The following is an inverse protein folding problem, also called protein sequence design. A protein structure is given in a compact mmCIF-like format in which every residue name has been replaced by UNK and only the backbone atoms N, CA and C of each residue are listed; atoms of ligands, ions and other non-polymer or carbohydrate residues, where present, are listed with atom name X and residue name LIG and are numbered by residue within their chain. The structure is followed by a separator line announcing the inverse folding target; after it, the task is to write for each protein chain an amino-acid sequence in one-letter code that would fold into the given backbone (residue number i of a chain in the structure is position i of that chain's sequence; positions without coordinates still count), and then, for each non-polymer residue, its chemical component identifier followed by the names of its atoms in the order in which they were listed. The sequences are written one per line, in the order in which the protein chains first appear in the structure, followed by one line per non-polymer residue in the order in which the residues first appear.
data_IF_909485807715
#
_entry.id   IF_909485807715
#
_cell.length_a   1.000
_cell.length_b   1.000
_cell.length_c   1.000
_cell.angle_alpha   90.00
_cell.angle_beta   90.00
_cell.angle_gamma   90.00
#
_symmetry.space_group_name_H-M   'P 1'
#
loop_
_entity.id
_entity.type
_entity.pdbx_description
1 polymer ?
#
# COMPACT_ATOMS: atom_id res chain seq x y z
N UNK A 1 19.27 -0.43 -22.00
CA UNK A 1 20.25 -0.12 -22.54
C UNK A 1 19.86 1.60 -22.25
N UNK A 2 21.09 2.45 -22.68
CA UNK A 2 20.90 3.84 -22.49
C UNK A 2 20.77 4.29 -23.98
N UNK A 3 19.65 5.20 -24.13
CA UNK A 3 19.92 5.48 -25.88
C UNK A 3 18.93 6.93 -25.28
N UNK A 4 19.74 8.84 -25.68
CA UNK A 4 19.21 9.49 -25.29
C UNK A 4 18.65 9.81 -23.81
N UNK A 5 19.63 9.66 -23.46
CA UNK A 5 19.60 10.02 -22.01
C UNK A 5 18.50 9.60 -21.41
N UNK A 6 17.75 8.87 -21.66
CA UNK A 6 16.60 7.61 -21.18
C UNK A 6 17.18 6.31 -21.07
N UNK A 7 17.44 5.77 -19.58
CA UNK A 7 17.36 3.98 -19.21
C UNK A 7 16.16 3.18 -19.46
N UNK A 8 15.97 2.27 -20.78
CA UNK A 8 15.10 1.62 -20.57
C UNK A 8 15.41 0.43 -19.98
N UNK A 9 14.54 -0.52 -19.23
CA UNK A 9 14.41 -1.42 -18.76
C UNK A 9 13.98 -2.42 -20.32
N UNK A 10 14.75 -3.65 -20.14
CA UNK A 10 15.35 -4.25 -21.33
C UNK A 10 15.09 -5.80 -21.44
N UNK A 11 13.95 -6.02 -21.91
CA UNK A 11 13.52 -7.55 -22.06
C UNK A 11 13.66 -8.78 -23.00
N UNK A 12 15.02 -9.59 -23.49
CA UNK A 12 15.04 -9.55 -24.49
C UNK A 12 15.17 -9.43 -25.81
N UNK A 13 15.98 -7.62 -25.67
CA UNK A 13 16.48 -6.73 -26.92
C UNK A 13 14.75 -5.90 -26.70
N UNK A 14 13.84 -5.87 -26.64
CA UNK A 14 12.72 -4.88 -26.27
C UNK A 14 12.25 -4.02 -25.33
N UNK A 15 12.27 -2.83 -25.19
CA UNK A 15 11.43 -2.56 -24.02
C UNK A 15 10.56 -3.65 -23.21
N UNK A 16 10.80 -3.37 -21.80
CA UNK A 16 10.58 -4.73 -20.66
C UNK A 16 8.85 -3.48 -20.88
N UNK A 17 7.91 -4.46 -21.36
CA UNK A 17 6.16 -3.96 -20.55
C UNK A 17 6.43 -4.92 -19.42
N UNK A 18 6.25 -4.69 -18.17
CA UNK A 18 5.63 -4.75 -16.99
C UNK A 18 4.33 -5.48 -17.31
N UNK A 19 3.84 -6.96 -17.13
CA UNK A 19 2.42 -7.60 -17.07
C UNK A 19 2.08 -7.17 -15.77
N UNK A 20 2.59 -7.48 -14.14
CA UNK A 20 2.13 -7.13 -13.15
C UNK A 20 3.21 -6.92 -12.25
N UNK A 21 3.02 -6.14 -10.66
CA UNK A 21 3.42 -5.88 -9.82
C UNK A 21 4.15 -7.28 -8.97
N UNK A 22 5.24 -7.63 -8.61
CA UNK A 22 5.17 -8.96 -7.66
C UNK A 22 5.54 -8.15 -6.84
N UNK A 23 5.01 -8.75 -5.33
CA UNK A 23 5.73 -8.14 -4.11
C UNK A 23 6.27 -9.09 -3.45
N UNK A 24 7.26 -9.82 -2.87
CA UNK A 24 7.73 -11.33 -2.11
C UNK A 24 7.76 -10.75 -0.47
N UNK A 25 7.74 -11.09 0.42
CA UNK A 25 8.22 -11.08 1.84
C UNK A 25 9.79 -11.61 1.87
N UNK A 26 10.93 -10.97 2.43
CA UNK A 26 11.89 -11.47 2.01
C UNK A 26 12.56 -11.55 3.49
N UNK A 27 13.59 -12.45 3.94
CA UNK A 27 14.24 -12.07 4.88
C UNK A 27 15.13 -11.13 4.98
N UNK A 28 15.66 -10.42 5.69
CA UNK A 28 17.24 -9.33 5.89
C UNK A 28 18.33 -10.10 6.04
N UNK A 29 18.47 -10.98 6.37
CA UNK A 29 19.19 -11.79 6.67
C UNK A 29 20.22 -11.77 8.32
N UNK A 30 21.01 -12.23 8.39
CA UNK A 30 21.57 -12.39 9.45
C UNK A 30 21.53 -10.92 10.35
N UNK A 31 22.43 -9.54 9.35
CA UNK A 31 22.24 -8.31 10.15
C UNK A 31 21.02 -7.77 9.84
N UNK A 32 19.93 -7.87 9.26
CA UNK A 32 18.81 -7.84 9.78
C UNK A 32 17.75 -8.05 10.97
N UNK A 33 18.28 -9.38 10.94
CA UNK A 33 17.70 -10.24 12.38
C UNK A 33 18.54 -9.36 13.86
N UNK A 34 20.08 -8.86 13.64
CA UNK A 34 20.73 -8.43 14.63
C UNK A 34 20.60 -6.97 14.99
N UNK A 35 19.56 -6.50 14.31
CA UNK A 35 18.72 -4.70 14.54
C UNK A 35 17.81 -5.29 14.49
N UNK A 36 16.90 -6.12 15.04
CA UNK A 36 15.26 -6.26 15.38
C UNK A 36 14.31 -6.57 14.09
N UNK A 37 15.12 -6.39 12.80
CA UNK A 37 14.41 -6.37 11.47
C UNK A 37 14.60 -7.97 10.80
N UNK A 38 13.99 -9.00 11.42
CA UNK A 38 14.10 -10.10 10.36
C UNK A 38 13.66 -9.96 9.01
N UNK A 39 12.76 -9.81 8.72
CA UNK A 39 11.52 -9.70 7.46
C UNK A 39 11.58 -8.35 6.96
N UNK A 40 11.65 -8.10 5.43
CA UNK A 40 11.02 -7.22 5.05
C UNK A 40 10.27 -7.17 4.38
N UNK A 41 8.80 -6.87 4.26
CA UNK A 41 7.58 -7.23 3.28
C UNK A 41 8.13 -6.65 2.09
N UNK A 42 7.32 -7.34 0.73
CA UNK A 42 7.34 -6.49 -0.16
C UNK A 42 6.40 -5.39 -0.04
N UNK A 43 6.87 -4.11 -0.48
CA UNK A 43 5.27 -2.71 -0.42
C UNK A 43 5.77 -2.31 -1.60
N UNK A 44 4.55 -1.70 -2.16
CA UNK A 44 4.84 -0.64 -2.93
C UNK A 44 3.81 0.76 -2.28
N UNK A 45 4.45 1.99 -2.26
CA UNK A 45 3.12 3.04 -1.99
C UNK A 45 3.03 4.24 -2.80
N UNK A 46 2.27 4.91 -3.12
CA UNK A 46 2.46 5.98 -3.79
C UNK A 46 3.03 7.18 -2.57
N UNK A 47 3.79 8.20 -2.74
CA UNK A 47 4.38 8.96 -2.12
C UNK A 47 5.95 8.80 -2.56
N UNK A 48 6.67 9.13 -1.32
CA UNK A 48 8.23 9.39 -1.46
C UNK A 48 8.73 8.45 0.44
N UNK A 49 9.85 7.95 0.20
CA UNK A 49 10.77 6.97 1.09
C UNK A 49 11.75 7.75 1.75
N UNK A 50 11.89 8.43 3.13
CA UNK A 50 12.60 9.35 3.92
C UNK A 50 13.97 8.51 3.92
N UNK A 51 14.73 8.18 3.40
CA UNK A 51 16.21 7.48 3.63
C UNK A 51 16.88 7.69 4.83
N UNK A 52 16.80 9.40 5.06
CA UNK A 52 17.67 10.15 6.40
C UNK A 52 17.13 9.05 7.79
N UNK A 53 15.60 9.14 7.85
CA UNK A 53 14.60 8.65 9.42
C UNK A 53 14.74 6.69 9.24
N UNK A 54 14.80 6.09 8.17
CA UNK A 54 14.66 4.89 7.57
C UNK A 54 15.18 3.59 8.53
N UNK A 55 16.13 3.94 9.13
CA UNK A 55 16.58 2.69 10.39
C UNK A 55 15.76 3.33 11.66
N UNK A 56 15.87 4.40 11.71
CA UNK A 56 15.68 5.07 13.41
C UNK A 56 13.76 5.00 13.86
N UNK A 57 13.26 5.58 12.46
CA UNK A 57 11.77 5.35 12.34
C UNK A 57 11.44 4.66 10.95
N UNK A 58 11.26 3.47 10.64
CA UNK A 58 10.92 2.73 9.42
C UNK A 58 9.51 3.01 9.14
N UNK A 59 8.98 3.59 10.00
CA UNK A 59 7.26 3.77 9.30
C UNK A 59 7.08 5.27 9.11
N UNK A 60 7.70 5.88 9.78
CA UNK A 60 7.72 7.55 9.33
C UNK A 60 8.19 7.90 8.58
N UNK A 61 9.17 6.75 8.04
CA UNK A 61 9.82 6.85 6.66
C UNK A 61 8.83 6.92 5.57
N UNK A 62 8.12 6.22 5.34
CA UNK A 62 7.28 5.76 4.31
C UNK A 62 5.97 6.99 4.47
N UNK A 63 6.38 7.79 3.37
CA UNK A 63 5.09 9.18 3.34
C UNK A 63 4.40 8.61 2.01
N UNK A 64 3.26 8.77 1.81
CA UNK A 64 2.33 7.94 1.90
C UNK A 64 1.35 9.55 0.91
N UNK A 65 1.24 9.40 0.12
CA UNK A 65 0.14 10.26 -1.22
C UNK A 65 1.04 11.24 -1.57
N UNK A 66 0.23 11.53 -2.82
CA UNK A 66 0.53 12.66 -3.67
C UNK A 66 -1.10 13.65 -3.56
N UNK A 67 -0.94 14.85 -4.39
CA UNK A 67 -2.02 15.97 -4.64
C UNK A 67 -3.17 15.35 -5.78
N UNK A 68 -3.82 15.67 -5.13
CA UNK A 68 -5.44 14.52 -5.52
C UNK A 68 -6.74 15.74 -6.08
N UNK A 69 -6.86 16.07 -7.24
CA UNK A 69 -7.85 16.90 -7.10
C UNK A 69 -9.67 16.78 -7.54
N UNK A 70 -10.11 15.39 -7.27
CA UNK A 70 -10.79 14.32 -7.61
C UNK A 70 -11.22 13.56 -6.58
N UNK A 71 -13.12 14.11 -6.22
CA UNK A 71 -13.41 12.99 -5.55
C UNK A 71 -13.28 11.62 -5.84
N UNK A 72 -12.96 10.60 -4.76
CA UNK A 72 -12.52 9.66 -5.25
C UNK A 72 -13.46 8.61 -5.07
N UNK A 73 -14.27 7.52 -5.51
CA UNK A 73 -15.13 6.76 -5.25
C UNK A 73 -15.42 5.35 -5.29
N UNK A 74 -14.11 4.58 -5.91
CA UNK A 74 -13.78 3.38 -5.66
C UNK A 74 -12.41 3.18 -5.88
N UNK A 75 -11.70 2.26 -5.26
CA UNK A 75 -10.54 1.51 -5.69
C UNK A 75 -10.36 -0.07 -6.59
N UNK A 76 -10.27 -0.13 -7.71
CA UNK A 76 -10.35 -1.02 -7.75
C UNK A 76 -8.69 -2.06 -8.87
N UNK A 77 -8.76 -2.97 -9.09
CA UNK A 77 -7.79 -3.79 -9.51
C UNK A 77 -7.62 -5.06 -9.61
N UNK A 78 -6.66 -6.19 -9.78
CA UNK A 78 -6.79 -7.57 -9.68
C UNK A 78 -5.23 -8.20 -8.94
N UNK A 79 -5.43 -9.04 -8.07
CA UNK A 79 -4.69 -9.78 -7.22
C UNK A 79 -4.63 -11.30 -7.23
N UNK A 80 -3.41 -11.65 -6.87
CA UNK A 80 -3.21 -13.71 -6.88
C UNK A 80 -2.24 -13.24 -5.62
N UNK A 81 -2.45 -14.28 -4.42
CA UNK A 81 -1.88 -14.01 -3.67
C UNK A 81 -1.65 -15.67 -2.82
N UNK A 82 -0.10 -15.85 -2.56
CA UNK A 82 0.45 -17.06 -1.81
C UNK A 82 0.66 -16.64 -0.60
N UNK A 83 0.57 -16.88 0.65
CA UNK A 83 1.20 -16.99 2.02
C UNK A 83 2.43 -17.84 2.13
N UNK A 84 3.67 -17.08 2.61
CA UNK A 84 4.55 -18.27 2.72
C UNK A 84 4.37 -19.00 3.79
N UNK A 85 5.34 -19.75 4.17
CA UNK A 85 4.72 -21.62 4.74
C UNK A 85 4.90 -21.22 6.12
N UNK A 86 5.26 -20.62 6.84
CA UNK A 86 5.79 -20.03 8.46
C UNK A 86 5.46 -18.53 8.32
N UNK A 87 4.60 -18.59 9.45
CA UNK A 87 4.34 -17.13 9.62
C UNK A 87 5.38 -16.72 11.07
N UNK A 88 5.92 -15.73 11.42
CA UNK A 88 6.83 -15.65 12.28
C UNK A 88 6.38 -14.08 12.89
N UNK A 89 6.49 -14.06 14.11
CA UNK A 89 6.59 -12.51 15.24
C UNK A 89 7.64 -11.93 15.04
N UNK A 90 7.37 -10.77 15.31
CA UNK A 90 8.39 -9.49 15.44
C UNK A 90 10.18 -10.21 15.80
N UNK A 91 9.75 -10.99 16.62
CA UNK A 91 11.41 -11.98 17.13
C UNK A 91 11.77 -12.82 15.86
N UNK A 92 11.69 -13.12 14.98
CA UNK A 92 11.66 -14.30 13.76
C UNK A 92 10.99 -15.18 14.19
N UNK A 93 10.27 -15.82 15.76
CA UNK A 93 9.68 -16.98 16.30
C UNK A 93 8.69 -17.69 15.64
N UNK A 94 8.41 -18.79 14.97
CA UNK A 94 7.14 -19.19 14.34
C UNK A 94 5.60 -18.88 15.14
N UNK A 95 5.15 -19.10 14.77
CA UNK A 95 3.22 -18.77 15.56
C UNK A 95 2.75 -19.58 14.90
N UNK A 96 2.89 -21.05 15.15
CA UNK A 96 1.88 -22.22 14.86
C UNK A 96 0.40 -21.51 14.89
N UNK A 97 -0.34 -22.18 13.66
CA UNK A 97 -1.35 -21.88 12.78
C UNK A 97 -2.39 -20.64 12.66
N UNK A 98 -1.15 -19.51 12.30
CA UNK A 98 -1.00 -18.05 12.25
C UNK A 98 -0.89 -18.31 10.40
N UNK A 99 -1.99 -17.59 9.81
CA UNK A 99 -1.24 -17.86 8.55
C UNK A 99 -1.18 -16.26 7.86
N UNK A 100 0.05 -16.18 6.97
CA UNK A 100 0.25 -14.66 6.42
C UNK A 100 -0.85 -13.97 5.85
N UNK A 101 -0.98 -12.57 5.55
CA UNK A 101 -2.33 -12.19 4.23
C UNK A 101 -1.49 -10.84 3.87
N UNK A 102 -2.33 -10.30 2.76
CA UNK A 102 -1.63 -9.03 1.99
C UNK A 102 -2.25 -7.82 2.96
N UNK A 103 -2.13 -6.53 2.32
CA UNK A 103 -3.20 -5.78 2.60
C UNK A 103 -2.69 -4.81 1.39
N UNK A 104 -4.27 -4.04 0.72
CA UNK A 104 -4.16 -3.41 -0.07
C UNK A 104 -5.10 -2.08 0.12
N UNK A 105 -4.83 -1.06 0.30
CA UNK A 105 -5.54 -0.08 0.39
C UNK A 105 -5.35 1.44 -0.16
N UNK A 106 -6.33 2.25 -0.03
CA UNK A 106 -5.85 3.64 -1.09
C UNK A 106 -6.46 4.32 0.20
N UNK A 107 -5.64 5.81 0.72
CA UNK A 107 -6.26 6.70 1.88
C UNK A 107 -6.26 8.28 1.34
N UNK A 108 -7.67 8.68 1.15
CA UNK A 108 -7.84 9.83 0.82
C UNK A 108 -8.06 10.98 2.07
N UNK A 109 -7.01 12.12 2.11
CA UNK A 109 -6.83 12.93 3.43
C UNK A 109 -6.66 14.48 2.90
N UNK A 110 -7.09 15.32 3.95
CA UNK A 110 -6.97 16.68 3.88
C UNK A 110 -5.12 17.27 4.38
N UNK A 111 -4.41 18.17 3.56
CA UNK A 111 -3.45 17.96 4.39
C UNK A 111 -3.00 19.84 4.81
N UNK A 112 -2.43 19.87 6.07
CA UNK A 112 -2.38 21.16 6.68
C UNK A 112 -0.87 21.61 7.25
N UNK A 113 -0.96 22.40 8.19
CA UNK A 113 0.18 22.99 8.31
C UNK A 113 1.68 21.95 9.08
N UNK A 114 0.49 20.87 9.97
CA UNK A 114 1.22 20.10 11.04
C UNK A 114 1.23 18.36 10.29
N UNK A 115 0.42 18.24 9.33
CA UNK A 115 0.02 16.99 8.10
C UNK A 115 0.25 17.29 6.55
N UNK A 116 1.12 17.57 6.35
CA UNK A 116 1.87 16.99 4.60
C UNK A 116 1.76 15.87 4.64
N UNK A 117 1.82 14.31 5.02
CA UNK A 117 1.72 13.05 4.55
C UNK A 117 1.27 12.24 6.12
N UNK A 118 0.34 11.46 5.63
CA UNK A 118 0.49 10.56 6.57
C UNK A 118 1.36 9.14 6.11
N UNK A 119 1.70 8.46 7.35
CA UNK A 119 3.00 7.28 7.02
C UNK A 119 2.30 6.14 7.93
N UNK A 120 3.25 5.27 7.87
CA UNK A 120 3.12 3.83 8.38
C UNK A 120 2.37 3.52 9.79
N UNK A 121 2.82 4.92 10.22
CA UNK A 121 2.34 4.89 11.70
C UNK A 121 0.44 5.13 12.18
N UNK A 122 -0.30 5.36 10.58
CA UNK A 122 -1.49 5.13 10.52
C UNK A 122 -1.89 3.80 11.01
N UNK A 123 -1.10 2.76 10.92
CA UNK A 123 -1.31 1.44 11.44
C UNK A 123 -1.44 1.58 13.07
N UNK A 124 -0.96 1.83 13.84
CA UNK A 124 -0.82 2.24 15.35
C UNK A 124 -2.15 2.62 15.71
N UNK A 125 -2.85 3.61 14.69
CA UNK A 125 -4.36 3.83 14.94
C UNK A 125 -5.63 2.94 14.61
N UNK A 126 -5.36 2.11 14.21
CA UNK A 126 -6.36 1.21 13.02
C UNK A 126 -7.06 2.48 11.77
N UNK A 127 -6.14 2.97 11.63
CA UNK A 127 -6.39 3.58 10.10
C UNK A 127 -7.30 4.81 10.55
N UNK A 128 -7.09 5.32 11.98
CA UNK A 128 -7.85 6.39 12.47
C UNK A 128 -6.72 7.89 12.26
N UNK A 129 -7.04 8.77 11.64
CA UNK A 129 -6.07 10.12 11.47
C UNK A 129 -7.12 11.39 11.67
N UNK A 130 -7.02 12.60 12.41
CA UNK A 130 -7.88 13.61 12.25
C UNK A 130 -7.65 14.07 10.90
N UNK A 131 -6.67 13.66 9.53
CA UNK A 131 -6.92 14.63 8.40
C UNK A 131 -7.52 13.54 7.70
N UNK A 132 -7.34 12.17 7.91
CA UNK A 132 -8.04 11.16 6.98
C UNK A 132 -9.65 11.62 6.70
N UNK A 133 -9.79 11.37 5.40
CA UNK A 133 -11.15 11.74 4.88
C UNK A 133 -12.01 10.91 4.36
N UNK A 134 -11.62 9.81 3.73
CA UNK A 134 -11.51 8.29 3.20
C UNK A 134 -10.71 6.99 2.87
N UNK A 135 -11.17 6.26 3.38
CA UNK A 135 -10.34 4.80 3.09
C UNK A 135 -10.86 3.79 2.02
N UNK A 136 -10.55 3.19 1.09
CA UNK A 136 -10.91 2.01 0.49
C UNK A 136 -9.85 0.86 1.00
N UNK A 137 -10.33 -0.32 0.99
CA UNK A 137 -9.31 -1.32 1.66
C UNK A 137 -10.41 -2.60 0.86
N UNK A 138 -9.25 -3.57 0.81
CA UNK A 138 -9.37 -4.80 0.32
C UNK A 138 -9.67 -5.99 1.49
N UNK A 139 -10.55 -6.40 2.20
CA UNK A 139 -10.83 -6.91 3.29
C UNK A 139 -10.75 -8.25 3.19
N UNK A 140 -9.26 -8.75 3.47
CA UNK A 140 -9.16 -10.14 2.74
C UNK A 140 -8.44 -10.60 3.65
N UNK A 141 -8.39 -12.10 4.41
CA UNK A 141 -9.57 -12.73 3.68
C UNK A 141 -11.41 -12.56 4.58
N UNK A 142 -12.06 -12.40 3.23
CA UNK A 142 -13.70 -12.45 3.43
C UNK A 142 -14.09 -13.11 2.91
N UNK A 143 -15.33 -13.70 2.60
CA UNK A 143 -16.35 -14.06 1.67
C UNK A 143 -16.65 -13.79 0.54
N UNK A 144 -15.98 -12.33 0.32
CA UNK A 144 -15.98 -11.29 -1.34
C UNK A 144 -14.71 -11.27 -1.79
N UNK A 145 -13.76 -11.74 -0.75
CA UNK A 145 -12.27 -11.38 -1.51
C UNK A 145 -11.36 -12.14 -0.37
N UNK A 146 -10.87 -13.51 -1.43
CA UNK A 146 -10.30 -14.83 -0.94
C UNK A 146 -8.71 -14.20 0.04
N UNK A 147 -8.37 -15.00 0.69
CA UNK A 147 -6.53 -14.91 1.55
C UNK A 147 -5.52 -15.08 0.23
N UNK A 148 -6.04 -15.88 0.01
CA UNK A 148 -5.39 -16.99 -1.25
C UNK A 148 -5.84 -17.50 -2.51
N UNK A 149 -5.16 -17.46 -3.98
CA UNK A 149 -5.84 -17.57 -4.77
C UNK A 149 -4.51 -18.11 -5.81
N UNK A 150 -4.40 -18.81 -6.65
CA UNK A 150 -3.83 -18.84 -7.56
C UNK A 150 -4.17 -18.72 -8.61
N UNK A 151 -5.41 -18.36 -9.16
CA UNK A 151 -6.54 -17.35 -9.74
C UNK A 151 -6.54 -15.50 -9.55
N UNK A 152 -6.40 -14.83 -10.37
CA UNK A 152 -6.64 -13.63 -10.24
C UNK A 152 -8.07 -12.94 -9.78
N UNK A 153 -7.76 -12.32 -8.69
CA UNK A 153 -9.12 -12.02 -8.11
C UNK A 153 -9.58 -10.71 -8.54
N UNK A 154 -10.27 -10.00 -9.03
CA UNK A 154 -10.51 -8.44 -9.17
C UNK A 154 -11.26 -8.44 -8.15
N UNK A 155 -10.93 -7.05 -7.96
CA UNK A 155 -11.41 -6.19 -6.57
C UNK A 155 -12.35 -4.85 -7.31
N UNK A 156 -13.15 -4.00 -6.70
CA UNK A 156 -13.47 -2.94 -6.93
C UNK A 156 -14.40 -2.42 -5.75
N UNK A 157 -13.78 -1.64 -4.59
CA UNK A 157 -13.84 -1.44 -3.12
C UNK A 157 -14.40 0.08 -3.13
N UNK A 158 -15.22 0.27 -2.53
CA UNK A 158 -15.54 1.82 -2.27
C UNK A 158 -14.50 2.73 -1.46
N UNK A 159 -14.19 3.77 -1.46
CA UNK A 159 -13.86 4.59 0.08
C UNK A 159 -14.88 5.02 0.69
N UNK A 160 -14.61 4.21 2.04
CA UNK A 160 -15.75 4.93 2.99
C UNK A 160 -15.39 6.03 3.47
N UNK A 161 -16.10 6.83 3.81
CA UNK A 161 -15.69 8.48 4.08
C UNK A 161 -16.15 8.55 5.43
N UNK A 162 -14.84 8.97 6.32
CA UNK A 162 -15.18 9.49 7.89
C UNK A 162 -16.44 9.98 8.29
N UNK A 163 -17.19 9.60 9.09
CA UNK A 163 -18.09 10.37 9.10
C UNK A 163 -18.09 11.86 10.33
N UNK A 164 -19.13 12.61 9.58
CA UNK A 164 -18.65 14.13 10.07
C UNK A 164 -17.48 14.56 9.30
N UNK A 165 -16.65 14.00 8.05
CA UNK A 165 -15.41 14.91 7.45
C UNK A 165 -16.87 15.22 6.28
N UNK A 166 -15.98 16.27 5.27
CA UNK A 166 -16.68 17.39 4.39
C UNK A 166 -15.13 17.08 3.58
N UNK A 167 -15.93 17.64 2.45
CA UNK A 167 -14.33 17.57 1.07
C UNK A 167 -14.85 19.15 0.82
N UNK A 168 -13.60 20.10 1.16
CA UNK A 168 -13.86 21.68 0.44
C UNK A 168 -13.50 21.44 -1.15
N UNK A 169 -14.33 21.73 -1.76
CA UNK A 169 -14.15 21.70 -3.32
C UNK A 169 -13.19 22.89 -3.63
N UNK A 170 -13.24 23.94 -2.64
CA UNK A 170 -12.09 25.00 -3.29
C UNK A 170 -10.95 24.60 -2.97
N UNK A 171 -10.80 23.90 -1.60
CA UNK A 171 -9.59 23.08 -1.05
C UNK A 171 -9.03 22.01 -1.79
N UNK A 172 -9.59 21.02 -2.63
CA UNK A 172 -9.57 20.19 -3.35
C UNK A 172 -8.94 20.70 -4.70
N UNK A 173 -9.75 21.83 -5.33
CA UNK A 173 -9.19 22.25 -6.43
C UNK A 173 -7.45 22.86 -6.27
N UNK A 174 -7.00 23.11 -4.84
CA UNK A 174 -5.87 23.76 -4.93
C UNK A 174 -5.58 22.56 -4.89
N UNK A 175 -5.45 21.35 -4.47
CA UNK A 175 -4.53 20.12 -4.04
C UNK A 175 -3.92 20.48 -2.63
N UNK A 176 -4.92 20.71 -1.35
CA UNK A 176 -4.75 20.09 -0.48
C UNK A 176 -5.12 19.13 0.02
N UNK A 177 -5.63 18.05 -1.02
CA UNK A 177 -6.16 16.99 -0.98
C UNK A 177 -5.44 15.90 -1.23
N UNK A 178 -4.81 14.80 -0.49
CA UNK A 178 -3.68 13.92 -1.01
C UNK A 178 -4.30 12.26 -1.43
N UNK A 179 -3.82 11.36 -2.19
CA UNK A 179 -4.18 9.91 -2.40
C UNK A 179 -3.05 9.66 -2.12
N UNK A 180 -3.30 8.75 -1.37
CA UNK A 180 -2.09 7.18 -1.72
C UNK A 180 -2.74 6.06 -1.44
N UNK A 181 -1.89 5.46 -2.44
CA UNK A 181 -1.98 3.78 -2.63
C UNK A 181 -1.23 2.94 -1.70
N UNK A 182 -1.42 2.02 -1.16
CA UNK A 182 -0.33 1.54 -0.42
C UNK A 182 -0.67 -0.10 -0.88
N UNK A 183 0.20 -0.82 -0.59
CA UNK A 183 -0.12 -2.53 -1.41
C UNK A 183 1.30 -3.38 -0.64
N UNK A 184 1.05 -4.27 0.40
CA UNK A 184 2.46 -5.00 1.09
C UNK A 184 2.22 -6.90 0.88
N UNK A 185 2.64 -7.44 0.60
CA UNK A 185 2.66 -8.60 0.75
C UNK A 185 2.85 -9.63 1.58
N UNK A 186 2.74 -8.65 3.40
CA UNK A 186 2.36 -8.84 4.80
C UNK A 186 1.90 -7.84 5.57
N UNK A 187 0.73 -8.20 5.39
CA UNK A 187 0.08 -7.22 6.32
C UNK A 187 0.60 -6.22 7.62
N UNK A 188 1.30 -6.95 8.34
CA UNK A 188 1.74 -6.96 9.88
C UNK A 188 2.89 -6.81 9.60
N UNK A 189 4.00 -6.55 7.96
CA UNK A 189 5.07 -6.50 7.94
C UNK A 189 6.25 -5.62 8.35
N UNK A 190 5.40 -4.39 8.34
CA UNK A 190 6.06 -3.27 9.04
C UNK A 190 6.18 -3.49 10.73
N UNK A 191 5.50 -4.18 11.24
CA UNK A 191 6.17 -4.71 12.57
C UNK A 191 6.75 -6.45 12.51
N UNK A 192 7.79 -6.46 11.49
CA UNK A 192 7.97 -7.40 11.06
C UNK A 192 7.56 -8.76 11.16
N UNK A 193 6.22 -8.63 11.49
CA UNK A 193 5.64 -10.11 11.37
C UNK A 193 4.79 -10.23 9.72
N UNK A 194 5.31 -11.44 9.31
CA UNK A 194 4.77 -11.83 8.46
C UNK A 194 5.18 -12.86 8.14
N UNK A 195 5.31 -14.21 6.92
CA UNK A 195 6.05 -15.04 6.48
C UNK A 195 6.87 -14.80 5.14
N UNK A 196 7.89 -15.76 5.11
CA UNK A 196 9.41 -15.33 3.99
C UNK A 196 8.45 -16.05 3.34
N UNK A 197 8.36 -15.46 1.90
CA UNK A 197 7.93 -16.17 0.81
C UNK A 197 6.33 -15.85 0.10
N UNK A 198 5.61 -14.78 1.05
CA UNK A 198 4.02 -14.33 0.66
C UNK A 198 4.73 -13.49 -0.18
N UNK A 199 3.77 -14.01 -1.39
CA UNK A 199 3.85 -13.45 -2.34
C UNK A 199 2.64 -12.72 -2.83
N UNK A 200 2.13 -11.86 -3.64
CA UNK A 200 1.40 -10.85 -3.59
C UNK A 200 1.42 -10.15 -5.15
N UNK A 201 0.69 -10.70 -6.27
CA UNK A 201 0.92 -10.05 -7.32
C UNK A 201 -0.20 -9.65 -7.90
N UNK A 202 0.00 -7.96 -8.04
CA UNK A 202 -1.03 -7.06 -8.56
C UNK A 202 -0.95 -5.96 -9.91
N UNK A 203 -1.97 -6.43 -10.72
CA UNK A 203 -2.50 -5.93 -11.82
C UNK A 203 -3.65 -4.74 -12.31
N UNK A 204 -3.57 -3.99 -13.26
CA UNK A 204 -4.20 -2.88 -13.63
C UNK A 204 -5.44 -2.05 -12.23
N UNK A 205 -4.31 -1.68 -11.36
CA UNK A 205 -4.69 -0.72 -10.44
C UNK A 205 -5.79 0.97 -11.22
N UNK A 206 -6.73 1.03 -10.72
CA UNK A 206 -7.41 2.38 -10.72
C UNK A 206 -7.93 2.67 -9.82
N UNK A 207 -7.66 4.08 -9.51
CA UNK A 207 -9.10 5.05 -9.07
C UNK A 207 -10.16 5.57 -9.57
N UNK A 208 -11.35 5.35 -9.34
CA UNK A 208 -12.65 5.71 -9.92
C UNK A 208 -12.62 7.02 -9.40
N UNK A 209 -13.39 8.32 -10.18
CA UNK A 209 -13.61 9.30 -9.20
C UNK A 209 -15.47 9.05 -9.46
N UNK A 210 -15.47 10.14 -8.81
CA UNK A 210 -17.22 10.56 -9.00
C UNK A 210 -17.42 11.69 -10.08
N UNK A 211 -18.51 11.32 -10.91
CA UNK A 211 -18.65 11.80 -12.03
C UNK A 211 -18.92 13.66 -11.63
N UNK A 212 -17.99 14.45 -12.29
CA UNK A 212 -18.22 15.86 -12.03
C UNK A 212 -19.65 16.54 -13.01
N UNK A 213 -20.31 15.77 -13.74
CA UNK A 213 -20.97 16.51 -14.64
C UNK A 213 -21.81 17.10 -14.73
N UNK A 214 -22.65 17.27 -13.18
CA UNK A 214 -23.65 17.54 -12.68
C UNK A 214 -23.32 19.13 -11.28
N UNK A 215 -22.00 19.82 -11.54
CA UNK A 215 -21.42 20.49 -10.97
C UNK A 215 -21.21 21.90 -11.54
N UNK A 216 -21.46 21.92 -12.33
CA UNK A 216 -20.72 23.37 -13.61
C UNK A 216 -22.30 24.66 -13.82
#
# INVERSE_FOLDING_TARGET
STQDGVTWFVDNGQPAQPDFLRLITRSTGTFGNMVGMPIAAGNIFQGFFDISIAIADPRGATKFGEPYRYMPDSFKGKYRYKAGETFTDERGNAVPGKKDIFSIYALFYETDDKTEYLDGSIHDANFRHPNLVAIAMVDAPSAQYPGESDEWIEFDVKFNYVQGKTVDPSLLAKGAYKIGIVISSSADGDYFKGAVGSTLDIDDLAIINQNTDNQL
#
